data_IF_098015635246
#
_entry.id   IF_098015635246
#
_cell.length_a   1.000
_cell.length_b   1.000
_cell.length_c   1.000
_cell.angle_alpha   90.00
_cell.angle_beta   90.00
_cell.angle_gamma   90.00
#
_symmetry.space_group_name_H-M   'P 1'
#
loop_
_entity.id
_entity.type
_entity.pdbx_description
1 polymer ?
#
# COMPACT_ATOMS: atom_id res chain seq x y z
N UNK A 1 43.98 -0.82 28.38
CA UNK A 1 43.77 -0.57 27.11
C UNK A 1 42.18 -0.13 26.95
N UNK A 2 41.29 0.33 27.10
CA UNK A 2 39.96 0.62 26.61
C UNK A 2 39.25 0.37 25.23
N UNK A 3 38.92 -0.58 24.62
CA UNK A 3 37.81 -0.18 23.75
C UNK A 3 36.98 0.50 23.58
N UNK A 4 36.98 1.72 22.89
CA UNK A 4 35.96 2.57 22.74
C UNK A 4 34.75 1.58 22.16
N UNK A 5 33.88 1.41 22.55
CA UNK A 5 32.22 1.10 22.52
C UNK A 5 31.97 2.03 21.64
N UNK A 6 31.72 2.04 20.33
CA UNK A 6 31.25 2.94 19.00
C UNK A 6 29.74 2.79 19.37
N UNK A 7 29.29 3.71 20.32
CA UNK A 7 28.04 4.05 20.76
C UNK A 7 27.00 4.27 19.68
N UNK A 8 26.08 3.43 19.08
CA UNK A 8 25.27 3.20 17.95
C UNK A 8 24.49 4.94 17.76
N UNK A 9 24.85 5.47 16.87
CA UNK A 9 24.32 6.76 16.61
C UNK A 9 22.88 6.54 16.73
N UNK A 10 22.02 7.41 17.66
CA UNK A 10 20.57 7.05 18.02
C UNK A 10 20.01 7.69 16.87
N UNK A 11 18.28 6.87 16.25
CA UNK A 11 18.10 7.13 15.45
C UNK A 11 17.56 8.38 14.81
N UNK A 12 17.42 9.19 14.41
CA UNK A 12 16.82 10.34 13.87
C UNK A 12 15.67 10.41 14.26
N UNK A 13 14.84 11.31 15.04
CA UNK A 13 13.37 11.83 14.72
C UNK A 13 12.54 11.48 13.26
N UNK A 14 13.10 11.43 12.52
CA UNK A 14 12.66 11.60 10.91
C UNK A 14 12.91 9.99 10.36
N UNK A 15 13.51 9.62 10.91
CA UNK A 15 13.79 7.25 10.62
C UNK A 15 12.75 6.94 11.15
N UNK A 16 12.91 7.65 12.59
CA UNK A 16 11.33 7.06 13.39
C UNK A 16 10.01 7.44 12.84
N UNK A 17 10.15 8.19 12.57
CA UNK A 17 8.58 8.61 12.22
C UNK A 17 8.35 8.08 10.63
N UNK A 18 9.07 7.69 9.99
CA UNK A 18 9.26 7.36 8.62
C UNK A 18 9.31 5.73 8.74
N UNK A 19 9.78 5.01 9.29
CA UNK A 19 9.45 3.48 10.11
C UNK A 19 7.96 3.39 10.64
N UNK A 20 7.75 4.39 11.46
CA UNK A 20 6.45 4.25 11.77
C UNK A 20 5.45 4.78 10.66
N UNK A 21 5.04 5.26 9.86
CA UNK A 21 4.48 5.33 8.63
C UNK A 21 4.69 3.91 7.57
N UNK A 22 5.60 3.85 7.33
CA UNK A 22 5.79 2.13 6.50
C UNK A 22 5.36 1.10 7.45
N UNK A 23 5.34 1.22 8.98
CA UNK A 23 4.53 0.20 9.44
C UNK A 23 2.68 0.56 9.32
N UNK A 24 2.12 1.63 9.20
CA UNK A 24 0.90 1.50 9.06
C UNK A 24 0.51 1.50 7.56
N UNK A 25 1.35 1.53 6.77
CA UNK A 25 0.84 1.10 5.39
C UNK A 25 1.19 -0.27 4.85
N UNK A 26 2.38 -1.38 6.06
CA UNK A 26 2.24 -2.14 5.89
C UNK A 26 0.95 -3.36 6.52
N UNK A 27 0.33 -2.10 7.53
CA UNK A 27 -0.65 -2.73 8.28
C UNK A 27 -1.84 -2.50 7.57
N UNK A 28 -2.21 -1.52 6.88
CA UNK A 28 -3.23 -1.01 5.90
C UNK A 28 -3.39 -1.88 4.97
N UNK A 29 -2.29 -2.21 4.46
CA UNK A 29 -2.17 -3.29 3.17
C UNK A 29 -2.55 -4.49 3.64
N UNK A 30 -2.31 -4.61 4.65
CA UNK A 30 -2.94 -6.45 5.43
C UNK A 30 -4.30 -6.32 5.61
N UNK A 31 -4.35 -5.46 6.18
CA UNK A 31 -5.87 -5.30 6.35
C UNK A 31 -6.60 -5.18 5.28
N UNK A 32 -6.50 -4.51 4.20
CA UNK A 32 -7.23 -4.61 3.00
C UNK A 32 -7.24 -5.85 2.90
N UNK A 33 -5.71 -6.59 1.88
CA UNK A 33 -5.81 -8.16 1.40
C UNK A 33 -6.44 -8.71 2.70
N UNK A 34 -6.95 -8.59 4.12
CA UNK A 34 -7.63 -9.58 4.56
C UNK A 34 -8.81 -9.57 4.87
N UNK A 35 -9.54 -8.07 4.44
CA UNK A 35 -10.59 -7.87 3.92
C UNK A 35 -11.34 -8.21 2.77
N UNK A 36 -10.44 -8.22 1.68
CA UNK A 36 -10.85 -9.12 0.30
C UNK A 36 -10.82 -10.45 -0.11
N UNK A 37 -9.95 -11.07 1.28
CA UNK A 37 -10.50 -12.29 0.98
C UNK A 37 -11.19 -12.54 2.13
N UNK A 38 -11.32 -12.11 3.19
CA UNK A 38 -12.88 -12.61 4.17
C UNK A 38 -13.96 -11.98 3.47
N UNK A 39 -14.16 -10.61 2.43
CA UNK A 39 -15.15 -11.00 0.81
C UNK A 39 -15.27 -11.92 0.03
N UNK A 40 -14.28 -12.58 -0.31
CA UNK A 40 -13.64 -13.69 -0.95
C UNK A 40 -14.43 -14.91 -0.62
N UNK A 41 -14.32 -15.45 0.34
CA UNK A 41 -14.74 -16.37 1.16
C UNK A 41 -14.96 -16.49 1.89
N UNK A 42 -16.41 -14.96 2.16
CA UNK A 42 -17.20 -15.27 3.13
C UNK A 42 -18.70 -14.22 3.35
N UNK A 43 -18.13 -12.87 3.12
CA UNK A 43 -18.85 -12.12 2.97
C UNK A 43 -19.56 -11.79 1.36
N UNK A 44 -19.11 -12.10 0.44
CA UNK A 44 -19.53 -12.01 -1.14
C UNK A 44 -19.88 -10.65 -1.36
N UNK A 45 -19.31 -9.74 -0.43
CA UNK A 45 -19.44 -8.26 -0.71
C UNK A 45 -19.35 -7.89 -2.42
N UNK A 46 -18.60 -8.11 -3.29
CA UNK A 46 -17.97 -7.70 -4.33
C UNK A 46 -19.05 -8.53 -5.49
N UNK A 47 -19.30 -9.78 -5.04
CA UNK A 47 -20.11 -10.68 -6.14
C UNK A 47 -21.20 -9.81 -5.92
N UNK A 48 -22.01 -9.73 -5.05
CA UNK A 48 -23.03 -8.90 -4.77
C UNK A 48 -23.03 -7.26 -5.57
N UNK A 49 -22.38 -6.76 -5.36
CA UNK A 49 -21.86 -5.45 -6.38
C UNK A 49 -22.12 -5.68 -7.63
N UNK A 50 -21.30 -6.84 -8.34
CA UNK A 50 -21.16 -7.04 -9.75
C UNK A 50 -22.61 -7.38 -10.31
N UNK A 51 -23.25 -8.48 -9.36
CA UNK A 51 -24.45 -8.49 -9.52
C UNK A 51 -25.56 -7.36 -9.77
N UNK A 52 -25.81 -6.23 -8.84
CA UNK A 52 -25.93 -5.38 -8.95
C UNK A 52 -25.54 -4.30 -10.14
N UNK A 53 -24.69 -4.10 -10.17
CA UNK A 53 -24.00 -3.36 -11.69
C UNK A 53 -24.22 -4.39 -12.91
N UNK A 54 -24.54 -5.56 -13.63
CA UNK A 54 -24.69 -5.89 -14.47
C UNK A 54 -25.90 -6.50 -14.54
N UNK A 55 -26.81 -7.14 -14.13
CA UNK A 55 -28.36 -7.68 -14.14
C UNK A 55 -28.84 -6.73 -14.19
N UNK A 56 -29.17 -5.45 -14.27
CA UNK A 56 -29.73 -4.24 -15.00
C UNK A 56 -29.43 -4.40 -16.66
N UNK A 57 -28.82 -4.69 -17.05
CA UNK A 57 -28.07 -4.33 -18.40
C UNK A 57 -27.55 -5.97 -19.14
N UNK A 58 -28.16 -7.17 -18.34
CA UNK A 58 -28.66 -8.87 -18.86
C UNK A 58 -26.73 -9.17 -18.70
N UNK A 59 -26.15 -8.33 -18.36
CA UNK A 59 -24.98 -9.20 -18.29
C UNK A 59 -24.21 -9.89 -17.56
N UNK A 60 -23.17 -10.25 -16.89
CA UNK A 60 -22.77 -11.05 -16.06
C UNK A 60 -21.30 -10.48 -15.68
N UNK A 61 -20.95 -10.63 -14.47
CA UNK A 61 -19.78 -9.82 -14.14
C UNK A 61 -18.53 -10.99 -12.90
N UNK A 62 -17.37 -11.39 -13.74
CA UNK A 62 -16.72 -12.36 -12.94
C UNK A 62 -16.13 -11.64 -11.35
N UNK A 63 -16.74 -12.13 -10.71
CA UNK A 63 -15.98 -11.98 -9.22
C UNK A 63 -14.55 -12.43 -9.05
N UNK A 64 -14.10 -13.40 -9.58
CA UNK A 64 -12.84 -14.13 -9.07
C UNK A 64 -11.62 -13.77 -10.12
N UNK A 65 -11.46 -12.95 -11.31
CA UNK A 65 -10.87 -11.87 -11.63
C UNK A 65 -10.05 -11.01 -10.88
N UNK A 66 -11.25 -10.30 -10.15
CA UNK A 66 -11.03 -9.26 -9.64
C UNK A 66 -10.60 -9.46 -7.67
N UNK A 67 -10.97 -10.45 -7.54
CA UNK A 67 -9.96 -10.61 -6.15
C UNK A 67 -8.79 -11.37 -6.65
N UNK A 68 -8.40 -11.79 -7.43
CA UNK A 68 -7.44 -12.30 -7.80
C UNK A 68 -5.89 -10.76 -8.23
N UNK A 69 -6.81 -10.10 -8.17
CA UNK A 69 -6.17 -8.88 -8.73
C UNK A 69 -5.99 -8.26 -7.35
N UNK A 70 -6.89 -7.77 -6.53
CA UNK A 70 -6.86 -7.21 -5.19
C UNK A 70 -5.49 -8.28 -4.22
N UNK A 71 -5.73 -9.49 -4.33
CA UNK A 71 -5.00 -10.18 -3.92
C UNK A 71 -3.61 -9.95 -4.38
N UNK A 72 -3.00 -10.45 -5.68
CA UNK A 72 -1.73 -10.09 -5.89
C UNK A 72 -1.07 -8.56 -5.51
N UNK A 73 -2.74 -7.06 -5.65
CA UNK A 73 -1.97 -5.81 -5.61
C UNK A 73 -1.46 -5.96 -3.57
N UNK A 74 -2.10 -6.87 -2.99
CA UNK A 74 -2.28 -6.78 -1.63
C UNK A 74 -0.54 -7.43 -0.99
N UNK A 75 -0.51 -8.33 -1.96
CA UNK A 75 0.80 -9.24 -1.63
C UNK A 75 2.31 -8.40 -2.13
N UNK A 76 2.08 -8.16 -3.27
CA UNK A 76 3.35 -7.00 -3.96
C UNK A 76 3.25 -6.00 -2.93
N UNK A 77 2.25 -5.08 -2.71
CA UNK A 77 2.53 -4.09 -1.39
C UNK A 77 3.14 -4.62 -0.50
N UNK A 78 3.27 -5.43 0.69
CA UNK A 78 3.46 -6.30 1.49
C UNK A 78 4.90 -6.16 0.90
N UNK A 79 5.01 -6.52 -0.13
CA UNK A 79 6.89 -6.49 -0.24
C UNK A 79 7.41 -5.69 -0.61
N UNK A 80 6.87 -4.76 -1.00
CA UNK A 80 7.24 -2.95 -1.52
C UNK A 80 7.48 -2.60 0.01
N UNK A 81 6.76 -3.09 0.78
CA UNK A 81 6.88 -2.34 2.20
C UNK A 81 7.77 -2.94 3.06
N UNK A 82 8.17 -4.35 2.88
CA UNK A 82 9.19 -5.08 3.51
C UNK A 82 10.49 -4.40 3.15
N UNK A 83 10.94 -4.03 1.83
CA UNK A 83 12.11 -3.77 1.62
C UNK A 83 12.51 -2.23 1.25
N UNK A 84 11.18 -1.50 1.50
CA UNK A 84 11.22 -0.04 1.78
C UNK A 84 11.86 -0.32 3.19
N UNK A 85 11.12 -0.86 4.09
CA UNK A 85 11.32 -1.15 5.36
C UNK A 85 13.24 -0.88 5.87
N UNK A 86 13.32 -2.19 5.36
CA UNK A 86 14.76 -2.86 4.98
C UNK A 86 15.82 -1.81 4.76
N UNK A 87 15.75 -1.23 4.07
CA UNK A 87 16.70 -0.16 3.18
C UNK A 87 16.13 1.21 4.02
N UNK A 88 15.27 1.45 4.87
CA UNK A 88 14.92 2.95 5.70
C UNK A 88 15.98 2.41 6.89
N UNK A 89 15.86 0.97 7.59
CA UNK A 89 16.91 0.63 8.44
C UNK A 89 18.39 0.53 8.53
N UNK A 90 18.67 0.35 7.27
CA UNK A 90 20.42 0.52 6.69
C UNK A 90 20.30 1.99 6.02
N UNK A 91 19.46 3.01 6.48
CA UNK A 91 19.93 3.95 6.22
C UNK A 91 20.49 4.76 5.12
N UNK A 92 20.07 3.91 3.54
CA UNK A 92 20.73 4.25 2.47
C UNK A 92 20.48 4.73 1.73
N UNK A 93 21.59 5.57 1.26
CA UNK A 93 21.48 7.09 0.49
C UNK A 93 20.48 6.94 -0.82
N UNK A 94 20.06 6.09 -1.69
CA UNK A 94 19.42 5.59 -2.63
C UNK A 94 17.79 5.13 -2.14
N UNK A 95 17.30 4.68 -0.67
CA UNK A 95 15.84 4.83 0.04
C UNK A 95 14.96 5.21 -0.30
N UNK A 96 14.95 6.88 -0.67
CA UNK A 96 14.20 8.03 -1.05
C UNK A 96 13.89 7.69 -2.35
N UNK A 97 15.11 7.34 -3.20
CA UNK A 97 14.54 7.23 -5.27
C UNK A 97 14.24 5.86 -5.03
N UNK A 98 14.55 4.84 -4.92
CA UNK A 98 13.52 3.46 -4.32
C UNK A 98 12.20 3.63 -3.37
N UNK A 99 11.88 4.50 -3.04
CA UNK A 99 11.04 4.59 -1.73
C UNK A 99 9.75 5.29 -2.87
N UNK A 100 10.55 6.74 -3.31
CA UNK A 100 9.79 6.90 -4.68
C UNK A 100 8.83 6.36 -6.05
N UNK A 101 9.96 5.47 -5.98
CA UNK A 101 9.66 4.55 -7.35
C UNK A 101 8.54 3.53 -7.16
N UNK A 102 9.03 2.41 -6.36
CA UNK A 102 7.82 1.71 -5.26
C UNK A 102 6.90 2.57 -5.09
N UNK A 103 6.39 3.34 -4.84
CA UNK A 103 4.99 4.40 -4.48
C UNK A 103 4.88 4.45 -5.86
N UNK A 104 5.10 5.30 -7.12
CA UNK A 104 4.83 5.87 -8.23
C UNK A 104 4.47 4.68 -9.24
N UNK A 105 5.40 3.14 -8.94
CA UNK A 105 4.74 2.30 -9.67
C UNK A 105 3.52 1.53 -8.93
N UNK A 106 3.16 1.61 -7.61
CA UNK A 106 2.13 1.08 -6.99
C UNK A 106 1.18 2.43 -6.65
N UNK A 107 1.22 3.30 -7.29
CA UNK A 107 0.08 3.95 -7.37
C UNK A 107 -0.82 3.98 -8.72
N UNK A 108 -0.65 3.19 -9.39
CA UNK A 108 -1.26 2.37 -11.15
C UNK A 108 -2.34 1.56 -10.67
N UNK A 109 -2.00 0.72 -9.85
CA UNK A 109 -2.77 -0.65 -9.26
C UNK A 109 -4.12 -0.05 -8.11
N UNK A 110 -3.45 0.80 -7.38
CA UNK A 110 -3.93 0.99 -6.12
C UNK A 110 -5.16 2.42 -6.51
N UNK A 111 -4.91 3.00 -7.97
CA UNK A 111 -5.97 4.26 -8.31
C UNK A 111 -6.67 3.48 -9.36
N UNK A 112 -6.61 2.44 -9.97
CA UNK A 112 -7.28 1.91 -10.82
C UNK A 112 -8.70 1.38 -10.63
N UNK A 113 -8.88 1.26 -9.46
CA UNK A 113 -10.12 0.90 -8.85
C UNK A 113 -10.97 2.24 -8.95
N UNK A 114 -10.45 3.33 -8.68
CA UNK A 114 -11.03 4.46 -8.83
C UNK A 114 -11.43 5.52 -10.06
N UNK A 115 -10.72 4.80 -11.37
CA UNK A 115 -10.83 5.44 -12.27
C UNK A 115 -11.51 4.51 -12.85
N UNK A 116 -11.34 3.00 -12.82
CA UNK A 116 -12.56 2.10 -13.92
C UNK A 116 -13.53 1.95 -13.06
N UNK A 117 -14.55 2.32 -14.08
CA UNK A 117 -15.58 2.80 -14.11
C UNK A 117 -16.47 1.95 -15.00
N UNK A 118 -18.00 0.71 -14.84
CA UNK A 118 -18.45 0.93 -15.81
C UNK A 118 -19.66 0.89 -15.34
N UNK A 119 -20.91 1.66 -16.53
CA UNK A 119 -21.98 2.08 -16.28
C UNK A 119 -22.45 3.33 -15.33
N UNK A 120 -20.81 3.89 -15.45
CA UNK A 120 -21.40 5.21 -13.88
C UNK A 120 -20.91 4.71 -12.70
N UNK A 121 -20.83 3.43 -12.44
CA UNK A 121 -20.42 2.85 -11.26
C UNK A 121 -18.86 2.23 -11.25
N UNK A 122 -18.59 2.03 -10.09
CA UNK A 122 -16.87 2.11 -10.02
C UNK A 122 -16.95 0.32 -10.00
N UNK A 123 -16.16 -0.68 -10.72
CA UNK A 123 -15.97 -1.78 -11.34
C UNK A 123 -15.71 -2.50 -10.05
N UNK A 124 -15.10 -2.10 -8.78
CA UNK A 124 -14.47 -2.11 -7.85
C UNK A 124 -15.11 -1.55 -6.79
N UNK A 125 -15.53 -2.20 -5.42
CA UNK A 125 -16.49 -1.20 -4.45
C UNK A 125 -14.99 -0.81 -3.80
N UNK A 126 -15.53 0.89 -3.23
CA UNK A 126 -14.45 1.50 -2.54
C UNK A 126 -14.01 0.83 -1.10
N UNK A 127 -14.88 0.20 -0.46
CA UNK A 127 -15.25 -0.59 0.44
C UNK A 127 -13.76 -1.35 -0.08
N UNK A 128 -13.42 -1.73 -0.61
CA UNK A 128 -12.63 -3.20 -0.67
C UNK A 128 -10.97 -2.30 -0.98
N UNK A 129 -11.38 -1.53 -1.90
CA UNK A 129 -9.96 -0.25 -2.42
C UNK A 129 -9.33 0.11 -1.21
N UNK A 130 -10.40 1.12 0.10
CA UNK A 130 -9.77 1.51 1.06
C UNK A 130 -8.79 1.62 0.80
N UNK A 131 -8.31 0.35 1.93
CA UNK A 131 -7.19 -0.47 2.69
C UNK A 131 -5.42 0.16 1.79
N UNK A 132 -5.97 -0.17 0.48
CA UNK A 132 -4.59 0.05 -0.12
C UNK A 132 -4.45 1.74 -0.43
N UNK A 133 -5.23 2.43 -0.45
CA UNK A 133 -5.49 3.66 -0.95
C UNK A 133 -4.84 4.14 0.77
N UNK A 134 -5.44 3.67 1.53
CA UNK A 134 -5.07 4.69 3.20
C UNK A 134 -3.27 4.17 3.01
N UNK A 135 -2.95 2.67 2.75
CA UNK A 135 -1.92 2.09 2.71
C UNK A 135 -0.88 3.14 1.91
N UNK A 136 -1.08 3.43 0.59
CA UNK A 136 -0.25 3.82 -0.52
C UNK A 136 -0.15 5.86 0.05
N UNK A 137 -1.12 6.26 0.66
CA UNK A 137 -1.07 7.29 1.35
C UNK A 137 -0.06 7.39 2.27
N UNK A 138 -0.06 6.57 3.50
CA UNK A 138 0.91 6.04 4.49
C UNK A 138 2.73 6.32 3.69
N UNK A 139 2.36 6.00 2.78
CA UNK A 139 3.69 5.38 1.89
C UNK A 139 4.44 7.23 1.63
N UNK A 140 3.62 8.04 0.98
CA UNK A 140 3.66 8.88 0.35
C UNK A 140 4.06 9.90 1.77
N UNK A 141 3.60 9.84 2.76
CA UNK A 141 3.69 10.38 4.20
C UNK A 141 5.38 9.91 4.26
N UNK A 142 5.86 8.68 4.03
CA UNK A 142 6.84 7.99 4.73
C UNK A 142 7.79 8.69 3.99
N UNK A 143 7.30 9.00 2.43
CA UNK A 143 8.60 9.60 1.50
C UNK A 143 8.88 11.06 1.87
N UNK A 144 7.54 11.68 1.77
CA UNK A 144 7.55 13.03 2.14
C UNK A 144 8.38 13.02 3.38
N UNK A 145 8.32 12.19 4.39
CA UNK A 145 9.08 12.63 5.91
C UNK A 145 10.35 12.29 5.98
N UNK A 146 10.92 11.41 4.74
CA UNK A 146 12.34 11.14 4.46
C UNK A 146 13.25 12.87 4.11
N UNK A 147 13.52 13.32 4.89
CA UNK A 147 14.60 14.79 5.01
C UNK A 147 15.39 14.57 3.85
N UNK A 148 16.52 15.92 3.17
CA UNK A 148 17.56 15.58 2.74
C UNK A 148 18.33 16.04 3.69
N UNK A 149 19.34 15.19 3.54
CA UNK A 149 20.74 15.70 4.43
C UNK A 149 21.51 16.60 3.64
N UNK A 150 21.20 17.86 3.73
CA UNK A 150 21.82 19.03 3.60
C UNK A 150 21.10 20.47 3.96
N UNK A 151 19.92 20.28 5.12
CA UNK A 151 19.21 21.64 5.10
C UNK A 151 19.86 21.65 6.65
N UNK A 152 20.69 22.09 6.59
CA UNK A 152 21.32 23.07 8.06
C UNK A 152 21.27 24.39 7.57
N UNK A 153 20.28 25.01 7.44
CA UNK A 153 20.80 27.04 7.76
C UNK A 153 22.13 27.36 9.08
#
# INVERSE_FOLDING_TARGET
>A
MAHPTLARPAPSTGTERTVLAYGLGAAATAAGLGYALADGFALGGLERHLHALYDPVGKYGESAPLYGYLVVVGVVGLLCWWANLRWARRRAATARRRGALTLGLAAIPVLAPVFLQEYGQPVIPLSLAAGYLVAWSCGLLGVLLLRRPGSTI
#
